data_IF_318924266055
#
_entry.id   IF_318924266055
#
_cell.length_a   1.000
_cell.length_b   1.000
_cell.length_c   1.000
_cell.angle_alpha   90.00
_cell.angle_beta   90.00
_cell.angle_gamma   90.00
#
_symmetry.space_group_name_H-M   'P 1'
#
loop_
_entity.id
_entity.type
_entity.pdbx_description
1 polymer ?
#
# COMPACT_ATOMS: atom_id res chain seq x y z
N UNK A 1 -55.59 -18.40 83.96
CA UNK A 1 -55.79 -19.67 83.96
C UNK A 1 -54.68 -20.18 83.20
N UNK A 2 -53.84 -20.69 84.25
CA UNK A 2 -52.65 -21.81 83.71
C UNK A 2 -51.48 -21.70 83.41
N UNK A 3 -50.07 -22.18 84.30
CA UNK A 3 -48.96 -22.48 83.28
C UNK A 3 -49.06 -22.84 82.19
N UNK A 4 -47.94 -23.50 81.37
CA UNK A 4 -46.42 -23.75 81.95
C UNK A 4 -45.02 -23.33 80.87
N UNK A 5 -44.02 -23.67 81.49
CA UNK A 5 -42.43 -23.48 80.73
C UNK A 5 -42.53 -24.57 79.44
N UNK A 6 -41.57 -24.18 78.81
CA UNK A 6 -40.02 -25.06 79.19
C UNK A 6 -39.44 -25.06 77.90
N UNK A 7 -38.15 -24.93 77.40
CA UNK A 7 -36.84 -25.54 76.61
C UNK A 7 -36.24 -24.98 75.14
N UNK A 8 -34.92 -24.91 75.74
CA UNK A 8 -33.53 -24.43 74.98
C UNK A 8 -33.67 -25.48 73.40
N UNK A 9 -32.86 -24.86 72.26
CA UNK A 9 -31.93 -25.80 71.86
C UNK A 9 -30.70 -24.50 71.48
N UNK A 10 -29.53 -24.43 71.25
CA UNK A 10 -28.80 -23.99 71.01
C UNK A 10 -28.22 -24.53 69.75
N UNK A 11 -27.68 -23.66 68.14
CA UNK A 11 -27.11 -24.22 67.16
C UNK A 11 -26.41 -23.24 66.97
N UNK A 12 -25.36 -23.09 66.59
CA UNK A 12 -24.21 -22.34 66.13
C UNK A 12 -23.20 -22.81 64.79
N UNK A 13 -23.50 -21.95 63.75
CA UNK A 13 -22.19 -22.91 62.28
C UNK A 13 -22.08 -21.79 62.04
N UNK A 14 -20.44 -21.98 61.94
CA UNK A 14 -19.27 -21.40 61.77
C UNK A 14 -18.78 -21.57 60.46
N UNK A 15 -18.60 -20.89 59.41
CA UNK A 15 -18.58 -20.94 58.08
C UNK A 15 -17.01 -20.71 57.48
N UNK A 16 -16.19 -21.03 56.98
CA UNK A 16 -14.87 -20.55 56.67
C UNK A 16 -14.69 -20.16 55.36
N UNK A 17 -14.00 -19.14 55.12
CA UNK A 17 -13.87 -18.19 54.09
C UNK A 17 -12.29 -18.46 53.47
N UNK A 18 -12.73 -19.70 51.85
CA UNK A 18 -11.73 -20.22 51.05
C UNK A 18 -11.50 -18.83 49.98
N UNK A 19 -10.60 -18.24 50.32
CA UNK A 19 -9.83 -17.48 48.83
C UNK A 19 -8.76 -18.28 47.93
N UNK A 20 -9.91 -18.27 46.99
CA UNK A 20 -8.94 -18.86 45.82
C UNK A 20 -8.42 -18.41 44.56
N UNK A 21 -7.37 -18.02 45.22
CA UNK A 21 -6.43 -17.63 44.13
C UNK A 21 -5.70 -17.95 42.66
N UNK A 22 -6.49 -18.05 41.68
CA UNK A 22 -6.47 -17.62 40.21
C UNK A 22 -5.62 -17.02 39.47
N UNK A 23 -4.17 -17.80 39.43
CA UNK A 23 -2.76 -17.41 38.50
C UNK A 23 -3.26 -17.42 37.09
N UNK A 24 -3.93 -16.63 36.71
CA UNK A 24 -4.11 -16.32 35.02
C UNK A 24 -2.91 -16.40 34.47
N UNK A 25 -2.18 -17.41 33.89
CA UNK A 25 -1.19 -17.10 32.81
C UNK A 25 -1.68 -16.48 31.31
N UNK A 26 -1.39 -15.79 31.26
CA UNK A 26 -1.63 -14.59 29.81
C UNK A 26 -0.49 -15.34 29.13
N UNK A 27 -1.24 -15.97 27.78
CA UNK A 27 -0.31 -16.42 26.89
C UNK A 27 0.05 -15.16 25.84
N UNK A 28 0.97 -14.94 25.96
CA UNK A 28 1.08 -13.46 25.13
C UNK A 28 1.20 -13.50 23.75
N UNK A 29 0.17 -13.96 23.04
CA UNK A 29 -0.08 -13.57 21.74
C UNK A 29 1.06 -12.77 21.39
N UNK A 30 1.58 -12.35 20.76
CA UNK A 30 2.74 -11.29 20.07
C UNK A 30 1.30 -10.41 19.04
N UNK A 31 1.35 -8.88 19.89
CA UNK A 31 0.30 -8.66 18.64
C UNK A 31 1.05 -8.05 17.81
N UNK A 32 0.48 -8.06 16.27
CA UNK A 32 1.21 -7.44 15.30
C UNK A 32 1.29 -6.26 15.55
N UNK A 33 2.27 -5.63 15.31
CA UNK A 33 2.55 -3.65 15.58
C UNK A 33 3.03 -3.41 14.40
N UNK A 34 2.31 -2.94 13.48
CA UNK A 34 2.99 -1.92 12.15
C UNK A 34 4.16 -0.76 12.59
N UNK A 35 4.82 -1.03 12.56
CA UNK A 35 6.17 -0.35 12.66
C UNK A 35 6.19 0.80 11.17
N UNK A 36 6.53 2.13 11.25
CA UNK A 36 6.77 2.88 10.41
C UNK A 36 8.12 2.99 10.05
N UNK A 37 8.32 3.63 9.14
CA UNK A 37 10.23 4.24 8.42
C UNK A 37 10.25 4.51 9.25
N UNK A 38 10.30 5.61 10.17
CA UNK A 38 10.95 6.14 10.88
C UNK A 38 11.51 8.01 10.47
N UNK A 39 12.87 8.01 10.60
CA UNK A 39 13.69 9.08 9.96
C UNK A 39 14.75 9.06 9.48
N UNK A 40 14.91 8.69 8.24
CA UNK A 40 15.84 8.83 7.07
C UNK A 40 17.87 9.08 8.26
N UNK A 41 18.35 8.19 8.17
CA UNK A 41 19.67 8.40 8.82
C UNK A 41 20.94 8.59 7.67
N UNK A 42 20.94 7.92 6.56
CA UNK A 42 21.52 7.96 5.58
C UNK A 42 20.97 7.97 4.47
N UNK A 43 21.52 8.67 3.09
CA UNK A 43 21.15 9.09 1.55
C UNK A 43 22.12 8.55 0.88
N UNK A 44 22.20 7.63 0.10
CA UNK A 44 23.03 7.15 -0.87
C UNK A 44 22.73 7.62 -1.97
N UNK A 45 23.90 7.98 -3.15
CA UNK A 45 22.79 8.91 -4.52
C UNK A 45 23.26 7.78 -5.38
N UNK A 46 22.70 7.28 -6.27
CA UNK A 46 22.70 6.54 -7.45
C UNK A 46 22.69 7.36 -8.78
N UNK A 47 23.24 6.69 -9.83
CA UNK A 47 23.10 7.55 -11.16
C UNK A 47 21.86 7.13 -11.73
N UNK A 48 21.08 6.90 -10.86
CA UNK A 48 19.78 6.76 -11.58
C UNK A 48 18.50 7.04 -10.48
N UNK A 49 18.61 7.77 -9.42
CA UNK A 49 18.32 7.85 -8.16
C UNK A 49 18.18 7.66 -6.46
N UNK A 50 18.19 7.19 -5.75
CA UNK A 50 18.77 7.47 -4.75
C UNK A 50 18.14 5.96 -3.28
N UNK A 51 19.11 5.99 -2.85
CA UNK A 51 19.08 5.15 -1.62
C UNK A 51 18.96 5.32 -0.35
N UNK A 52 18.04 5.37 0.86
CA UNK A 52 17.59 5.80 2.04
C UNK A 52 17.31 4.55 2.75
N UNK A 53 18.28 4.73 3.93
CA UNK A 53 18.29 3.92 5.23
C UNK A 53 17.42 4.88 6.00
N UNK A 54 15.90 4.12 6.68
CA UNK A 54 15.58 4.65 7.75
C UNK A 54 14.90 3.46 8.93
N UNK A 55 15.48 4.09 10.31
CA UNK A 55 15.53 2.92 11.17
C UNK A 55 16.35 1.14 10.71
N UNK A 56 15.94 0.24 10.55
CA UNK A 56 16.11 -0.99 9.82
C UNK A 56 15.34 -1.39 8.22
N UNK A 57 14.95 0.07 8.05
CA UNK A 57 14.23 -0.01 6.66
C UNK A 57 15.09 0.46 5.78
N UNK A 58 15.23 -0.32 4.16
CA UNK A 58 15.95 0.58 3.08
C UNK A 58 15.45 0.72 2.07
N UNK A 59 14.95 1.90 1.21
CA UNK A 59 14.23 2.52 0.37
C UNK A 59 14.98 2.83 -0.56
N UNK A 60 14.87 2.16 -1.96
CA UNK A 60 15.19 2.73 -3.46
C UNK A 60 14.52 3.19 -4.00
N UNK A 61 14.57 4.36 -4.58
CA UNK A 61 13.95 5.14 -5.46
C UNK A 61 14.62 5.23 -6.47
N UNK A 62 14.18 4.66 -7.59
CA UNK A 62 14.86 4.18 -9.17
C UNK A 62 14.10 5.15 -10.26
N UNK A 63 14.55 6.13 -10.82
CA UNK A 63 14.04 7.05 -11.88
C UNK A 63 14.56 5.65 -13.27
N UNK A 64 13.04 5.26 -14.08
CA UNK A 64 13.67 4.07 -14.76
C UNK A 64 13.46 5.22 -16.28
N UNK A 65 12.33 6.52 -16.37
CA UNK A 65 12.18 7.22 -17.23
C UNK A 65 11.98 8.95 -17.01
N UNK A 66 11.88 9.69 -17.44
CA UNK A 66 11.58 10.86 -16.84
C UNK A 66 10.62 11.30 -16.26
N UNK A 67 9.42 10.30 -16.46
CA UNK A 67 7.94 10.36 -16.03
C UNK A 67 7.25 8.50 -15.21
N UNK A 68 8.54 8.20 -14.85
CA UNK A 68 8.11 6.47 -14.24
C UNK A 68 9.35 6.61 -13.18
N UNK A 69 8.67 6.45 -12.53
CA UNK A 69 9.58 5.94 -10.79
C UNK A 69 9.56 4.95 -10.29
N UNK A 70 10.61 3.78 -9.94
CA UNK A 70 10.07 2.44 -9.53
C UNK A 70 10.68 2.79 -7.91
N UNK A 71 10.21 2.51 -7.02
CA UNK A 71 10.25 2.51 -5.21
C UNK A 71 9.76 1.06 -4.35
N UNK A 72 10.95 0.52 -3.93
CA UNK A 72 11.51 -0.20 -3.55
C UNK A 72 11.66 -0.36 -1.65
N UNK A 73 10.94 -0.75 -1.09
CA UNK A 73 11.17 -0.52 0.78
C UNK A 73 11.35 -2.04 1.30
N UNK A 74 12.79 -2.74 1.70
CA UNK A 74 13.01 -3.95 2.88
C UNK A 74 12.70 -3.38 3.53
N UNK A 75 12.19 -4.42 4.78
CA UNK A 75 11.68 -3.75 5.82
C UNK A 75 12.72 -4.21 6.79
N UNK A 76 13.71 -5.02 6.44
CA UNK A 76 14.87 -5.76 7.00
C UNK A 76 16.01 -4.93 6.51
N UNK A 77 16.07 -4.16 5.30
CA UNK A 77 17.35 -3.58 5.08
C UNK A 77 17.90 -4.41 3.86
N UNK A 78 17.72 -5.05 3.48
CA UNK A 78 17.85 -6.04 2.51
C UNK A 78 16.72 -6.52 1.30
N UNK A 79 17.35 -5.75 0.42
CA UNK A 79 16.34 -6.17 -1.02
C UNK A 79 16.45 -7.36 -1.52
N UNK A 80 15.62 -7.81 -1.56
CA UNK A 80 14.79 -9.02 -2.20
C UNK A 80 15.47 -9.04 -3.83
N UNK A 81 16.00 -10.51 -4.23
CA UNK A 81 16.42 -10.68 -5.82
C UNK A 81 15.21 -9.60 -6.48
N UNK A 82 15.93 -8.92 -7.12
CA UNK A 82 14.97 -8.38 -8.76
C UNK A 82 14.61 -9.07 -9.31
N UNK A 83 13.28 -9.75 -9.16
CA UNK A 83 12.34 -10.69 -9.79
C UNK A 83 11.00 -9.91 -9.76
N UNK A 84 10.24 -9.97 -11.26
CA UNK A 84 8.83 -10.02 -11.46
C UNK A 84 8.17 -10.46 -12.61
N UNK A 85 6.94 -11.21 -12.36
CA UNK A 85 6.41 -11.89 -13.60
C UNK A 85 5.44 -11.03 -14.11
N UNK A 86 5.83 -9.58 -14.34
CA UNK A 86 4.68 -8.75 -14.80
C UNK A 86 5.79 -7.29 -15.65
N UNK A 87 6.96 -7.16 -15.19
CA UNK A 87 7.66 -6.27 -15.70
C UNK A 87 8.87 -6.85 -16.63
N UNK A 88 8.88 -6.18 -17.80
CA UNK A 88 9.91 -6.73 -18.85
C UNK A 88 11.29 -5.92 -18.68
N UNK A 89 12.16 -7.01 -18.27
CA UNK A 89 14.24 -6.56 -18.62
C UNK A 89 14.18 -4.97 -19.47
N UNK A 90 14.87 -4.42 -19.35
CA UNK A 90 14.91 -3.26 -19.90
C UNK A 90 13.59 -2.49 -20.78
N UNK A 91 12.70 -2.77 -20.13
CA UNK A 91 11.38 -1.76 -20.62
C UNK A 91 11.78 -0.25 -20.97
N UNK A 92 12.78 0.04 -20.19
CA UNK A 92 13.07 1.90 -20.62
C UNK A 92 14.24 1.19 -20.39
N UNK A 93 15.19 1.86 -21.30
CA UNK A 93 16.84 1.59 -21.95
C UNK A 93 17.49 2.37 -21.74
N UNK A 94 16.72 3.66 -21.87
CA UNK A 94 17.59 4.70 -21.74
C UNK A 94 17.85 4.86 -20.01
N UNK A 95 18.89 5.79 -19.90
CA UNK A 95 19.68 6.44 -18.47
C UNK A 95 18.85 7.51 -18.24
N UNK A 96 18.07 7.83 -17.58
CA UNK A 96 17.47 9.46 -16.99
C UNK A 96 18.20 9.95 -16.77
N UNK A 97 18.15 11.40 -17.36
CA UNK A 97 18.86 12.52 -16.99
C UNK A 97 18.24 13.03 -15.51
N UNK A 98 18.70 12.63 -14.50
CA UNK A 98 18.24 13.07 -13.05
C UNK A 98 19.54 14.25 -12.32
N UNK A 99 18.56 15.28 -11.74
CA UNK A 99 19.32 15.84 -10.63
C UNK A 99 18.95 15.28 -9.15
N UNK A 100 19.80 15.49 -8.03
CA UNK A 100 19.50 14.97 -6.94
C UNK A 100 19.80 16.61 -5.81
N UNK A 101 18.89 16.98 -4.94
CA UNK A 101 18.93 18.26 -3.74
C UNK A 101 18.88 17.36 -2.89
N UNK A 102 20.10 17.66 -2.49
CA UNK A 102 20.73 16.81 -0.75
C UNK A 102 20.49 17.99 0.24
N UNK A 103 19.53 18.12 1.27
CA UNK A 103 19.06 19.30 1.97
C UNK A 103 19.16 18.77 3.79
N UNK A 104 19.34 19.36 4.40
CA UNK A 104 18.74 19.48 5.96
C UNK A 104 17.67 17.99 6.01
N UNK A 105 16.27 18.52 5.41
CA UNK A 105 15.20 18.03 5.80
C UNK A 105 14.49 17.08 4.89
N UNK A 106 15.11 17.25 3.10
CA UNK A 106 14.54 16.54 2.34
C UNK A 106 15.65 16.44 1.33
N UNK A 107 15.55 15.73 0.73
CA UNK A 107 16.13 15.01 -0.92
C UNK A 107 15.09 14.78 -2.27
N UNK A 108 15.24 15.91 -3.08
CA UNK A 108 14.46 16.12 -4.30
C UNK A 108 15.38 15.31 -5.48
N UNK A 109 14.36 14.31 -5.73
CA UNK A 109 15.05 13.51 -7.14
C UNK A 109 14.21 14.19 -8.43
N UNK A 110 15.02 15.48 -9.26
CA UNK A 110 14.03 15.71 -10.44
C UNK A 110 14.76 14.83 -11.38
N UNK A 111 13.70 14.71 -12.50
CA UNK A 111 13.70 13.99 -13.52
C UNK A 111 13.40 14.34 -14.81
N UNK A 112 13.07 15.65 -14.86
CA UNK A 112 12.72 16.39 -16.28
C UNK A 112 10.67 16.39 -15.81
N UNK A 113 10.21 15.34 -15.80
CA UNK A 113 8.64 15.23 -16.05
C UNK A 113 8.27 15.58 -14.93
N UNK A 114 8.90 14.92 -14.21
CA UNK A 114 8.14 15.43 -12.61
C UNK A 114 9.58 15.53 -11.40
N UNK A 115 9.06 15.70 -10.16
CA UNK A 115 10.07 15.68 -8.66
C UNK A 115 9.21 14.59 -7.96
N UNK A 116 10.56 13.53 -7.47
CA UNK A 116 10.81 13.04 -6.13
C UNK A 116 10.98 13.63 -4.96
N UNK A 117 10.20 14.60 -3.79
CA UNK A 117 10.43 14.68 -2.63
C UNK A 117 10.48 13.92 -1.73
N UNK A 118 11.71 13.39 -0.99
CA UNK A 118 11.59 12.63 0.32
C UNK A 118 11.46 13.73 1.58
N UNK A 119 10.52 13.90 2.00
CA UNK A 119 11.20 14.32 3.58
C UNK A 119 11.66 13.25 4.34
N UNK A 120 12.86 13.61 5.20
CA UNK A 120 14.02 12.88 6.44
C UNK A 120 13.28 12.51 7.12
N UNK A 121 11.89 13.61 8.30
CA UNK A 121 11.38 13.32 9.64
C UNK A 121 10.22 13.66 9.50
N UNK A 122 9.29 12.66 10.27
CA UNK A 122 9.68 11.19 9.39
C UNK A 122 9.64 11.27 8.18
N UNK A 123 10.23 9.99 7.22
CA UNK A 123 10.24 9.19 5.77
C UNK A 123 8.89 9.56 5.17
N UNK A 124 8.69 10.48 4.06
CA UNK A 124 7.52 10.67 3.40
C UNK A 124 7.99 10.78 2.05
N UNK A 125 7.05 10.20 0.77
CA UNK A 125 7.63 10.79 -0.14
C UNK A 125 6.29 11.34 -0.89
N UNK A 126 6.49 12.19 -1.67
CA UNK A 126 5.15 12.62 -2.73
C UNK A 126 6.09 13.31 -3.70
N UNK A 127 5.25 12.98 -4.75
CA UNK A 127 5.30 13.34 -6.46
C UNK A 127 4.89 14.20 -6.63
N UNK A 128 5.48 15.34 -7.29
CA UNK A 128 5.23 16.87 -7.50
C UNK A 128 5.58 16.82 -9.28
N UNK A 129 4.92 17.47 -9.88
CA UNK A 129 4.86 18.15 -11.25
C UNK A 129 6.40 19.11 -11.15
N UNK A 130 6.67 19.24 -12.25
CA UNK A 130 8.01 20.05 -13.06
C UNK A 130 8.31 21.58 -11.75
N UNK A 131 6.77 22.26 -11.57
CA UNK A 131 6.26 22.93 -11.20
C UNK A 131 6.43 23.25 -9.43
N UNK A 132 6.59 22.39 -8.47
CA UNK A 132 6.24 21.76 -7.61
C UNK A 132 4.40 22.14 -6.95
N UNK A 133 3.92 21.28 -7.84
CA UNK A 133 2.63 20.77 -7.42
C UNK A 133 2.48 19.38 -6.77
N UNK A 134 1.79 18.96 -6.16
CA UNK A 134 1.58 17.62 -5.57
C UNK A 134 0.90 17.15 -6.59
N UNK A 135 1.18 15.98 -6.99
CA UNK A 135 0.27 14.66 -8.09
C UNK A 135 -0.12 14.10 -7.15
N UNK A 136 1.11 13.12 -6.14
CA UNK A 136 0.59 12.38 -5.12
C UNK A 136 1.85 12.21 -4.26
N UNK A 137 1.49 12.00 -2.78
CA UNK A 137 2.14 12.21 -1.29
C UNK A 137 1.48 11.08 -0.92
N UNK A 138 2.51 10.82 0.34
CA UNK A 138 1.97 10.00 1.39
C UNK A 138 1.48 10.72 2.68
N UNK A 139 0.57 9.91 3.26
CA UNK A 139 -0.10 10.59 4.02
C UNK A 139 0.29 11.16 5.41
N UNK A 140 0.43 12.59 5.97
CA UNK A 140 0.85 13.18 7.04
C UNK A 140 0.12 12.45 8.13
N UNK A 141 -0.45 11.82 8.12
CA UNK A 141 -0.93 10.99 9.51
C UNK A 141 -1.21 9.69 9.35
N UNK A 142 -0.42 8.99 8.40
CA UNK A 142 -0.62 7.55 8.24
C UNK A 142 0.46 7.22 7.63
N UNK A 143 1.80 6.87 8.39
CA UNK A 143 2.71 6.42 7.84
C UNK A 143 2.69 5.27 6.58
N UNK A 144 3.89 4.95 6.06
CA UNK A 144 4.08 3.68 4.96
C UNK A 144 4.95 2.93 6.36
N UNK A 145 3.68 1.41 6.89
CA UNK A 145 4.43 0.82 7.87
C UNK A 145 4.50 -0.82 7.54
N UNK A 146 5.21 -1.32 8.41
CA UNK A 146 5.10 -2.77 8.23
C UNK A 146 5.06 -3.36 8.99
N UNK A 147 4.66 -5.49 9.36
CA UNK A 147 3.87 -5.62 10.12
C UNK A 147 4.82 -7.13 10.18
N UNK A 148 6.28 -7.41 10.40
CA UNK A 148 6.79 -8.75 9.42
C UNK A 148 7.37 -8.45 8.20
N UNK A 149 6.59 -9.32 7.00
CA UNK A 149 6.28 -9.19 5.68
C UNK A 149 5.47 -8.12 5.10
N UNK A 150 4.01 -8.11 5.67
CA UNK A 150 3.47 -7.62 5.23
C UNK A 150 3.78 -6.14 5.35
N UNK A 151 2.89 -5.31 4.74
CA UNK A 151 3.13 -3.68 4.31
C UNK A 151 1.21 -2.96 3.92
N UNK A 152 2.20 -1.59 4.63
CA UNK A 152 0.49 -1.00 4.23
C UNK A 152 1.27 0.59 3.92
N UNK A 153 0.95 1.23 2.46
CA UNK A 153 0.73 2.41 2.38
C UNK A 153 -0.33 3.24 1.85
N UNK A 154 0.01 4.58 2.90
CA UNK A 154 -1.52 4.88 2.55
C UNK A 154 -1.13 7.13 1.37
N UNK A 155 -1.89 7.35 1.45
CA UNK A 155 -1.72 8.47 0.41
C UNK A 155 -2.58 9.14 0.67
N UNK A 156 -2.18 10.76 0.58
CA UNK A 156 -3.48 11.79 0.55
C UNK A 156 -4.08 11.74 -0.42
N UNK A 157 -5.76 11.93 -0.21
CA UNK A 157 -6.62 11.40 -1.01
C UNK A 157 -7.72 13.23 -0.99
N UNK A 158 -7.43 13.91 -2.16
CA UNK A 158 -8.38 14.84 -2.50
C UNK A 158 -9.27 15.24 -2.69
N UNK A 159 -10.29 15.65 -2.44
CA UNK A 159 -11.63 15.07 -2.63
C UNK A 159 -12.52 15.33 -4.27
N UNK A 160 -11.91 15.92 -4.83
CA UNK A 160 -11.99 15.76 -6.59
C UNK A 160 -11.37 14.86 -7.09
N UNK A 161 -10.05 13.63 -6.23
CA UNK A 161 -9.55 12.61 -7.20
C UNK A 161 -10.29 11.62 -6.93
N UNK A 162 -10.75 10.70 -8.33
CA UNK A 162 -10.92 9.67 -8.94
C UNK A 162 -9.86 8.25 -9.23
N UNK A 163 -10.60 7.57 -8.98
CA UNK A 163 -9.41 6.15 -9.26
C UNK A 163 -10.21 4.76 -10.07
N UNK A 164 -9.60 4.38 -10.82
CA UNK A 164 -10.00 3.83 -12.10
C UNK A 164 -9.11 2.19 -12.28
N UNK A 165 -9.20 1.43 -12.62
CA UNK A 165 -8.43 0.25 -12.81
C UNK A 165 -8.56 -1.19 -12.09
N UNK A 166 -7.62 -1.63 -11.38
CA UNK A 166 -7.78 -3.03 -10.90
C UNK A 166 -8.21 -4.30 -11.29
N UNK A 167 -7.81 -4.00 -12.83
CA UNK A 167 -7.82 -4.76 -13.85
C UNK A 167 -10.10 -5.54 -14.07
N UNK A 168 -10.29 -6.82 -14.09
CA UNK A 168 -11.14 -7.07 -13.73
C UNK A 168 -12.45 -7.06 -12.35
N UNK A 169 -12.40 -6.18 -11.79
CA UNK A 169 -13.51 -5.74 -10.95
C UNK A 169 -15.02 -5.22 -11.23
N UNK A 170 -15.56 -5.68 -10.48
CA UNK A 170 -16.84 -5.56 -10.38
C UNK A 170 -17.45 -4.44 -9.66
N UNK A 171 -18.46 -3.95 -9.98
CA UNK A 171 -19.17 -2.71 -9.16
C UNK A 171 -19.33 -1.41 -10.22
N UNK A 172 -19.10 -0.18 -9.85
CA UNK A 172 -18.53 0.86 -10.69
C UNK A 172 -17.53 1.50 -10.84
N UNK A 173 -17.09 1.94 -12.14
CA UNK A 173 -16.01 1.98 -12.59
C UNK A 173 -15.34 3.08 -11.83
N UNK A 174 -15.67 3.76 -11.56
CA UNK A 174 -15.13 4.85 -10.16
C UNK A 174 -15.44 4.20 -9.14
N UNK A 175 -13.79 4.06 -8.48
CA UNK A 175 -13.43 3.56 -7.68
C UNK A 175 -13.55 3.79 -6.07
N UNK A 176 -13.99 5.22 -6.12
CA UNK A 176 -13.69 6.11 -5.10
C UNK A 176 -15.10 5.69 -3.87
N UNK A 177 -14.66 5.55 -2.62
CA UNK A 177 -14.87 5.20 -1.49
C UNK A 177 -15.10 3.53 -1.55
N UNK A 178 -14.73 3.11 -2.47
CA UNK A 178 -14.57 1.84 -2.39
C UNK A 178 -13.60 0.82 -2.11
N UNK A 179 -13.07 -0.48 -1.40
CA UNK A 179 -11.78 -0.98 -1.24
C UNK A 179 -11.96 -2.64 -2.10
N UNK A 180 -10.90 -2.83 -2.43
CA UNK A 180 -10.75 -4.38 -3.10
C UNK A 180 -9.73 -4.53 -2.59
N UNK A 181 -10.05 -6.07 -2.87
CA UNK A 181 -8.77 -7.22 -3.07
C UNK A 181 -8.31 -7.73 -4.23
N UNK A 182 -6.67 -8.44 -4.20
CA UNK A 182 -6.51 -9.13 -5.23
C UNK A 182 -6.05 -10.11 -5.19
N UNK A 183 -6.90 -11.26 -4.76
CA UNK A 183 -6.88 -12.71 -4.91
C UNK A 183 -7.84 -13.64 -5.77
N UNK A 184 -7.48 -13.75 -6.89
CA UNK A 184 -7.82 -14.81 -7.89
C UNK A 184 -9.07 -16.01 -7.32
N UNK A 185 -10.14 -15.77 -7.32
CA UNK A 185 -10.70 -15.99 -6.73
C UNK A 185 -12.20 -17.12 -8.01
N UNK A 186 -12.33 -18.48 -7.87
CA UNK A 186 -13.62 -18.86 -8.81
C UNK A 186 -14.81 -18.91 -7.67
N UNK A 187 -15.57 -17.63 -8.09
CA UNK A 187 -16.68 -17.36 -7.46
C UNK A 187 -17.85 -17.23 -8.70
N UNK A 188 -18.97 -17.47 -8.35
CA UNK A 188 -20.19 -17.04 -9.27
C UNK A 188 -20.36 -15.43 -8.85
N UNK A 189 -19.71 -14.52 -9.77
CA UNK A 189 -20.20 -13.08 -9.23
C UNK A 189 -21.34 -12.35 -9.46
N UNK A 190 -21.30 -11.35 -8.40
CA UNK A 190 -23.01 -10.78 -8.69
C UNK A 190 -21.86 -9.02 -8.94
N UNK A 191 -22.44 -7.80 -8.92
CA UNK A 191 -22.10 -7.36 -8.67
C UNK A 191 -21.36 -5.86 -8.33
N UNK A 192 -21.45 -7.22 -7.34
CA UNK A 192 -21.02 -6.16 -6.07
C UNK A 192 -19.73 -7.43 -5.09
N UNK A 193 -19.69 -8.36 -5.80
CA UNK A 193 -18.52 -9.46 -5.30
C UNK A 193 -17.25 -8.84 -5.88
N UNK A 194 -16.15 -8.96 -4.93
CA UNK A 194 -14.78 -9.13 -4.69
C UNK A 194 -14.10 -9.90 -3.52
N UNK A 195 -13.01 -10.21 -4.22
CA UNK A 195 -12.02 -10.71 -5.34
C UNK A 195 -13.03 -11.81 -6.35
N UNK A 196 -12.51 -11.46 -7.72
CA UNK A 196 -12.84 -12.50 -8.67
C UNK A 196 -11.48 -13.05 -9.18
N UNK A 197 -11.83 -13.14 -10.41
CA UNK A 197 -10.50 -14.18 -11.32
C UNK A 197 -9.64 -13.40 -11.24
N UNK A 198 -9.19 -12.38 -11.79
CA UNK A 198 -8.04 -11.76 -12.14
C UNK A 198 -7.54 -10.86 -11.31
N UNK A 199 -6.39 -10.66 -11.11
CA UNK A 199 -5.53 -10.04 -10.23
C UNK A 199 -4.46 -9.40 -11.19
N UNK A 200 -4.72 -7.93 -11.29
CA UNK A 200 -4.20 -6.79 -11.82
C UNK A 200 -3.86 -5.55 -11.15
N UNK A 201 -2.77 -5.27 -10.23
CA UNK A 201 -3.13 -4.51 -9.01
C UNK A 201 -2.03 -3.26 -10.00
N UNK A 202 -2.71 -2.89 -10.01
CA UNK A 202 -2.94 -1.13 -11.23
C UNK A 202 -3.85 -0.68 -11.32
N UNK A 203 -3.65 0.89 -10.86
CA UNK A 203 -5.05 1.24 -10.90
C UNK A 203 -4.09 3.06 -11.04
N UNK A 204 -5.55 4.29 -12.34
CA UNK A 204 -5.17 4.92 -11.89
C UNK A 204 -5.99 6.15 -11.46
N UNK A 205 -5.40 7.40 -11.15
CA UNK A 205 -5.93 8.24 -10.41
C UNK A 205 -5.63 9.89 -11.06
N UNK A 206 -7.15 10.06 -10.99
CA UNK A 206 -7.19 11.25 -11.53
C UNK A 206 -7.70 12.57 -10.91
N UNK A 207 -6.81 13.80 -10.97
CA UNK A 207 -7.21 14.74 -10.27
C UNK A 207 -6.71 16.38 -11.31
N UNK A 208 -8.04 17.09 -11.02
CA UNK A 208 -7.74 18.09 -11.57
C UNK A 208 -7.53 18.42 -13.00
N UNK A 209 -7.50 17.15 -14.06
CA UNK A 209 -6.87 16.92 -15.30
C UNK A 209 -5.83 16.71 -15.49
N UNK A 210 -4.95 16.20 -14.30
CA UNK A 210 -3.73 15.30 -14.17
C UNK A 210 -4.59 13.56 -13.89
N UNK A 211 -3.53 12.73 -14.53
CA UNK A 211 -3.61 11.25 -14.20
C UNK A 211 -2.27 10.89 -13.68
N UNK A 212 -2.34 10.04 -12.95
CA UNK A 212 -0.87 8.90 -12.72
C UNK A 212 -1.27 7.62 -12.59
N UNK A 213 -0.51 6.59 -12.51
CA UNK A 213 -0.86 5.25 -12.17
C UNK A 213 0.39 4.82 -11.00
N UNK A 214 -0.27 3.85 -9.96
CA UNK A 214 0.47 3.26 -9.21
C UNK A 214 0.32 1.77 -10.07
N UNK A 215 1.40 1.09 -9.88
CA UNK A 215 1.42 -0.97 -10.41
C UNK A 215 2.03 -1.16 -9.00
N UNK A 216 1.58 -1.95 -7.89
CA UNK A 216 1.90 -3.02 -7.09
C UNK A 216 2.49 -3.86 -7.78
N UNK A 217 3.74 -4.19 -7.23
CA UNK A 217 4.65 -5.26 -7.99
C UNK A 217 5.22 -6.30 -7.14
N UNK A 218 3.98 -6.65 -6.77
CA UNK A 218 4.14 -8.07 -5.51
C UNK A 218 2.38 -8.98 -6.16
N UNK A 219 3.11 -10.13 -5.91
CA UNK A 219 1.83 -11.32 -5.90
C UNK A 219 1.49 -11.13 -4.72
N UNK A 220 1.63 -11.12 -4.03
CA UNK A 220 1.00 -11.35 -2.68
C UNK A 220 -0.69 -11.42 -2.46
N UNK A 221 -1.20 -11.71 -1.63
CA UNK A 221 -2.89 -10.87 -1.46
C UNK A 221 -3.24 -9.62 -0.94
N UNK A 222 -3.18 -9.12 -1.92
CA UNK A 222 -3.24 -7.44 -1.23
C UNK A 222 -4.50 -6.83 -1.63
N UNK A 223 -4.09 -5.51 -0.71
CA UNK A 223 -5.55 -4.57 -0.65
C UNK A 223 -5.40 -3.28 -0.98
N UNK A 224 -6.46 -2.65 -1.55
CA UNK A 224 -6.85 -1.12 -2.12
C UNK A 224 -8.08 -0.66 -1.76
N UNK A 225 -7.81 0.49 -0.55
CA UNK A 225 -8.50 0.44 -0.26
C UNK A 225 -8.55 2.44 -0.33
N UNK A 226 -9.78 3.02 -1.46
CA UNK A 226 -10.53 4.44 -2.05
C UNK A 226 -10.99 5.23 -1.75
N UNK A 227 -10.29 5.63 0.21
CA UNK A 227 -11.49 6.11 0.63
C UNK A 227 -12.51 5.87 1.88
N UNK A 228 -12.69 4.47 1.12
CA UNK A 228 -13.89 3.38 2.04
C UNK A 228 -13.67 3.16 4.13
N UNK A 229 -11.90 3.73 4.23
CA UNK A 229 -11.98 3.29 5.49
C UNK A 229 -11.27 4.86 6.00
N UNK A 230 -10.76 5.95 5.69
CA UNK A 230 -10.83 7.12 5.42
C UNK A 230 -11.18 7.80 4.43
N UNK A 231 -12.24 8.79 4.46
CA UNK A 231 -12.51 9.88 3.13
C UNK A 231 -10.73 10.63 3.06
N UNK A 232 -10.44 11.19 3.38
CA UNK A 232 -9.06 12.01 3.22
C UNK A 232 -7.54 11.11 2.87
N UNK A 233 -7.91 9.78 2.50
CA UNK A 233 -7.10 8.95 2.31
C UNK A 233 -7.21 7.46 1.63
N UNK A 234 -6.26 6.96 0.13
CA UNK A 234 -6.23 6.03 -0.32
C UNK A 234 -5.25 5.41 0.48
N UNK A 235 -4.95 4.08 0.00
CA UNK A 235 -4.23 3.30 0.03
C UNK A 235 -3.96 1.94 -0.42
N UNK A 236 -2.79 0.98 -0.24
CA UNK A 236 -2.75 -0.01 -0.96
C UNK A 236 -1.70 -0.96 0.02
N UNK A 237 -1.83 -2.34 0.36
CA UNK A 237 -0.62 -3.23 0.71
C UNK A 237 -0.95 -4.67 0.67
N UNK A 238 0.17 -5.25 1.35
CA UNK A 238 -0.21 -7.01 1.00
C UNK A 238 0.00 -7.63 2.11
N UNK A 239 -0.40 -8.78 2.24
CA UNK A 239 -0.01 -9.83 3.62
C UNK A 239 1.05 -10.27 3.67
N UNK A 240 1.89 -9.89 2.50
CA UNK A 240 3.11 -10.28 2.83
C UNK A 240 4.04 -9.88 1.55
N UNK A 241 5.37 -9.69 1.03
CA UNK A 241 6.04 -9.55 0.02
C UNK A 241 7.21 -8.66 0.48
N UNK A 242 7.58 -8.09 -0.66
CA UNK A 242 8.37 -6.84 -0.56
C UNK A 242 7.68 -5.79 -1.17
N UNK A 243 7.77 -4.66 -0.52
CA UNK A 243 6.75 -3.34 -1.01
C UNK A 243 7.70 -2.84 -2.12
N UNK A 244 7.24 -3.52 -3.22
CA UNK A 244 7.83 -2.77 -4.68
C UNK A 244 6.62 -2.25 -5.83
N UNK A 245 6.86 -0.75 -5.85
CA UNK A 245 5.47 -0.72 -6.80
C UNK A 245 6.42 1.02 -7.52
N UNK A 246 5.13 0.76 -9.06
CA UNK A 246 6.14 2.03 -10.20
C UNK A 246 4.85 2.74 -9.79
N UNK A 247 5.30 4.42 -10.17
CA UNK A 247 4.78 5.69 -10.18
C UNK A 247 4.77 6.04 -11.62
N UNK A 248 3.65 6.11 -12.20
CA UNK A 248 3.72 6.87 -13.53
C UNK A 248 3.43 8.31 -13.81
N UNK A 249 3.72 8.85 -13.94
CA UNK A 249 3.18 10.28 -14.11
C UNK A 249 3.00 10.48 -15.80
N UNK A 250 1.53 10.60 -16.11
CA UNK A 250 1.15 11.21 -17.44
C UNK A 250 0.11 12.06 -16.98
N UNK A 251 -0.18 13.40 -17.22
CA UNK A 251 -1.05 14.38 -17.30
C UNK A 251 -2.27 13.91 -18.02
N UNK A 252 -2.02 13.02 -19.29
CA UNK A 252 -3.25 12.53 -20.19
C UNK A 252 -3.22 10.99 -19.51
N UNK A 253 -4.09 10.36 -18.91
CA UNK A 253 -4.79 9.11 -18.41
C UNK A 253 -3.82 7.54 -19.86
N UNK A 254 -3.82 8.27 -21.31
CA UNK A 254 -3.24 7.44 -22.42
C UNK A 254 -1.83 7.15 -22.38
N UNK A 255 -0.84 8.52 -21.59
CA UNK A 255 0.72 8.04 -21.21
C UNK A 255 0.81 7.53 -20.13
N UNK A 256 0.09 7.30 -19.13
CA UNK A 256 -0.23 6.65 -17.99
C UNK A 256 -0.22 4.97 -18.65
N UNK A 257 -1.02 4.48 -19.46
CA UNK A 257 -1.32 3.63 -19.72
C UNK A 257 -0.75 2.99 -20.95
N UNK A 258 0.32 3.94 -21.51
CA UNK A 258 1.37 3.68 -22.47
C UNK A 258 2.65 3.64 -22.01
N UNK A 259 3.10 3.68 -20.92
CA UNK A 259 4.36 3.70 -20.27
C UNK A 259 3.73 2.82 -19.47
N UNK A 260 2.94 2.30 -18.70
CA UNK A 260 2.37 0.94 -17.95
C UNK A 260 2.38 0.06 -18.78
N UNK A 261 2.15 0.06 -20.41
CA UNK A 261 2.23 -1.33 -21.12
C UNK A 261 3.42 -1.53 -21.88
N UNK A 262 3.94 -0.38 -21.55
CA UNK A 262 5.68 -0.27 -22.25
C UNK A 262 6.14 -1.53 -20.64
N UNK A 263 6.29 -0.85 -19.45
CA UNK A 263 6.77 -1.56 -18.44
C UNK A 263 6.69 -3.65 -18.64
N UNK A 264 5.49 -3.83 -18.80
CA UNK A 264 4.44 -5.16 -18.79
C UNK A 264 4.36 -5.75 -19.93
N UNK A 265 4.58 -5.38 -20.95
CA UNK A 265 4.77 -5.59 -22.41
C UNK A 265 3.10 -5.14 -23.17
N UNK A 266 3.19 -4.80 -24.67
CA UNK A 266 2.36 -4.19 -25.66
C UNK A 266 1.81 -5.85 -26.00
N UNK A 267 0.11 -5.51 -25.80
CA UNK A 267 -0.46 -6.17 -26.44
C UNK A 267 -0.11 -6.81 -28.08
N UNK A 268 -0.13 -7.78 -28.68
CA UNK A 268 0.10 -8.28 -30.01
C UNK A 268 -1.35 -8.02 -30.69
N UNK A 269 -1.51 -7.82 -31.55
CA UNK A 269 -2.40 -7.84 -32.47
C UNK A 269 -3.49 -9.07 -32.00
N UNK A 270 -4.39 -9.43 -32.08
CA UNK A 270 -5.29 -10.55 -32.25
C UNK A 270 -4.83 -10.76 -33.60
N UNK A 271 -5.38 -12.40 -34.36
CA UNK A 271 -5.99 -12.62 -35.54
C UNK A 271 -7.38 -12.18 -35.97
N UNK A 272 -7.36 -11.62 -36.68
CA UNK A 272 -8.34 -10.51 -37.43
C UNK A 272 -9.48 -11.86 -37.51
N UNK A 273 -9.48 -13.02 -37.32
CA UNK A 273 -10.60 -13.63 -37.33
C UNK A 273 -11.51 -13.98 -36.02
N UNK A 274 -10.43 -13.67 -34.75
CA UNK A 274 -11.04 -13.43 -33.24
C UNK A 274 -11.70 -12.54 -33.20
N UNK A 275 -11.76 -11.36 -33.67
CA UNK A 275 -12.68 -10.80 -33.58
C UNK A 275 -14.36 -10.69 -34.18
N UNK A 276 -14.62 -12.08 -34.94
CA UNK A 276 -15.21 -11.95 -35.48
C UNK A 276 -16.18 -12.47 -33.81
N UNK A 277 -17.68 -13.02 -34.59
CA UNK A 277 -18.31 -13.47 -33.80
C UNK A 277 -18.00 -15.17 -33.42
N UNK A 278 -18.28 -15.17 -31.79
CA UNK A 278 -17.96 -16.69 -31.07
C UNK A 278 -19.12 -17.02 -30.79
N UNK A 279 -19.08 -18.68 -31.18
CA UNK A 279 -20.20 -19.65 -30.79
C UNK A 279 -19.86 -20.54 -29.70
#
# INVERSE_FOLDING_TARGET
MIFDASMKIKMRLSTPLFSLVVLCSCIVYGQSQWRPLGEVTAVEKLANGVELSAAKTRVRITVLAPNVVRLRYSAEGNFAPDQSFAVLPGAFPESPKIQIEDSTNAVVVGTGDLQVRIEKSPMRVAFLDPHGQVISEDHPRYPVSFDGSAFQVWKSMPLEEHYFGLGDKTGPLDRRDLAFTTWNTDIGYQESTDPIYKSIPFFIGMNKGSAYGIFLDDTYRSSFDFGKQFWDAYSFGAEAGELNYYFFYGPDPKRVVSDFTQLVGRTPLPPLFSLGYQQ
#
